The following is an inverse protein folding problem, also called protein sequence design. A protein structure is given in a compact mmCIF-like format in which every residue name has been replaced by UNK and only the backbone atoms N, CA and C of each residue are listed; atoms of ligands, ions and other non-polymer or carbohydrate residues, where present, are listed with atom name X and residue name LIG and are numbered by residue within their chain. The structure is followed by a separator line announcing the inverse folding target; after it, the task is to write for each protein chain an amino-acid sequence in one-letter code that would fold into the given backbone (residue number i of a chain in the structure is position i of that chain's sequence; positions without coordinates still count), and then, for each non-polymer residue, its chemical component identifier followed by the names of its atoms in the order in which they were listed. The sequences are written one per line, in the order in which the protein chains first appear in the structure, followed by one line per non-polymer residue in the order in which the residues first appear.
data_IF_096282535626
#
_entry.id   IF_096282535626
#
_cell.length_a   1.000
_cell.length_b   1.000
_cell.length_c   1.000
_cell.angle_alpha   90.00
_cell.angle_beta   90.00
_cell.angle_gamma   90.00
#
_symmetry.space_group_name_H-M   'P 1'
#
loop_
_entity.id
_entity.type
_entity.pdbx_description
1 polymer ?
#
# COMPACT_ATOMS: atom_id res chain seq x y z
N UNK A 1 -39.01 49.44 -50.29
CA UNK A 1 -39.77 49.57 -49.57
C UNK A 1 -39.48 47.60 -49.13
N UNK A 2 -39.53 46.72 -49.76
CA UNK A 2 -38.79 45.33 -49.65
C UNK A 2 -37.66 45.63 -48.87
N UNK A 3 -36.22 46.42 -49.03
CA UNK A 3 -35.39 46.59 -48.56
C UNK A 3 -35.08 46.75 -47.02
N UNK A 4 -36.13 48.05 -46.90
CA UNK A 4 -36.12 48.34 -45.40
C UNK A 4 -36.47 47.46 -44.41
N UNK A 5 -37.24 46.50 -44.98
CA UNK A 5 -38.27 45.72 -44.47
C UNK A 5 -37.45 44.54 -43.89
N UNK A 6 -36.25 43.47 -44.85
CA UNK A 6 -35.74 43.37 -44.24
C UNK A 6 -34.45 43.40 -43.39
N UNK A 7 -34.07 44.65 -43.63
CA UNK A 7 -33.07 45.64 -42.59
C UNK A 7 -33.79 45.86 -41.44
N UNK A 8 -34.85 46.10 -40.45
CA UNK A 8 -35.37 46.16 -39.61
C UNK A 8 -35.82 44.32 -39.16
N UNK A 9 -36.31 43.60 -40.10
CA UNK A 9 -36.25 41.87 -39.82
C UNK A 9 -34.54 41.40 -39.19
N UNK A 10 -33.44 42.17 -39.53
CA UNK A 10 -31.74 41.59 -39.70
C UNK A 10 -32.00 42.00 -38.03
N UNK A 11 -32.25 43.66 -38.09
CA UNK A 11 -31.67 44.23 -36.40
C UNK A 11 -33.00 43.64 -35.69
N UNK A 12 -33.95 43.41 -35.34
CA UNK A 12 -34.98 42.09 -34.37
C UNK A 12 -34.53 40.98 -34.78
N UNK A 13 -34.02 40.56 -35.63
CA UNK A 13 -33.32 38.82 -35.17
C UNK A 13 -32.06 39.27 -34.28
N UNK A 14 -31.15 40.20 -34.87
CA UNK A 14 -29.78 40.44 -33.95
C UNK A 14 -30.08 40.78 -32.20
N UNK A 15 -31.17 41.65 -31.97
CA UNK A 15 -31.51 41.99 -30.79
C UNK A 15 -32.31 40.84 -29.96
N UNK A 16 -32.99 40.07 -30.90
CA UNK A 16 -33.42 38.45 -30.44
C UNK A 16 -32.68 37.24 -29.47
N UNK A 17 -31.72 37.33 -30.50
CA UNK A 17 -30.61 35.95 -30.81
C UNK A 17 -29.34 36.37 -29.36
N UNK A 18 -29.10 38.02 -29.79
CA UNK A 18 -28.14 38.40 -28.49
C UNK A 18 -29.32 38.60 -27.18
N UNK A 19 -30.52 39.27 -26.85
CA UNK A 19 -30.97 38.47 -25.73
C UNK A 19 -31.07 37.15 -25.52
N UNK A 20 -31.13 36.64 -26.20
CA UNK A 20 -31.27 34.93 -26.00
C UNK A 20 -30.27 34.34 -25.75
N UNK A 21 -28.82 34.53 -25.78
CA UNK A 21 -27.64 34.26 -26.11
C UNK A 21 -27.54 35.04 -24.01
N UNK A 22 -27.80 35.83 -24.08
CA UNK A 22 -27.67 36.60 -22.60
C UNK A 22 -28.51 35.80 -21.64
N UNK A 23 -29.68 35.81 -22.25
CA UNK A 23 -30.69 34.81 -21.16
C UNK A 23 -30.72 33.41 -20.85
N UNK A 24 -29.67 32.67 -21.83
CA UNK A 24 -29.05 31.39 -21.78
C UNK A 24 -28.03 31.16 -20.82
N UNK A 25 -27.03 32.04 -20.65
CA UNK A 25 -25.70 32.29 -19.95
C UNK A 25 -26.50 32.59 -18.49
N UNK A 26 -27.27 33.16 -18.46
CA UNK A 26 -28.03 33.61 -17.44
C UNK A 26 -28.17 32.10 -16.47
N UNK A 27 -29.23 31.33 -17.37
CA UNK A 27 -29.27 30.14 -16.69
C UNK A 27 -28.44 29.16 -16.66
N UNK A 28 -26.96 29.26 -17.09
CA UNK A 28 -26.10 28.56 -16.84
C UNK A 28 -25.31 29.25 -15.90
N UNK A 29 -25.15 29.91 -15.71
CA UNK A 29 -24.28 31.14 -14.40
C UNK A 29 -24.05 30.06 -13.43
N UNK A 30 -25.50 29.46 -12.41
CA UNK A 30 -25.55 28.58 -11.37
C UNK A 30 -24.41 27.35 -11.57
N UNK A 31 -25.14 26.88 -12.63
CA UNK A 31 -24.69 25.25 -12.87
C UNK A 31 -22.57 25.45 -12.91
N UNK A 32 -22.28 26.96 -13.52
CA UNK A 32 -20.71 27.10 -14.23
C UNK A 32 -20.23 27.95 -12.69
N UNK A 33 -20.81 27.44 -11.69
CA UNK A 33 -19.68 28.15 -10.53
C UNK A 33 -19.26 27.13 -9.75
N UNK A 34 -19.38 25.79 -10.45
CA UNK A 34 -18.15 24.56 -10.31
C UNK A 34 -17.91 23.95 -11.01
N UNK A 35 -16.72 22.86 -11.09
CA UNK A 35 -16.52 22.43 -11.96
C UNK A 35 -17.21 20.94 -12.43
N UNK A 36 -18.34 20.97 -11.26
CA UNK A 36 -19.11 19.47 -11.59
C UNK A 36 -20.03 19.85 -12.60
N UNK A 37 -20.66 21.20 -12.91
CA UNK A 37 -21.80 21.58 -13.20
C UNK A 37 -22.90 21.30 -12.60
N UNK A 38 -22.81 21.61 -10.97
CA UNK A 38 -23.72 20.80 -10.38
C UNK A 38 -24.33 22.56 -9.27
N UNK A 39 -25.43 22.81 -9.80
CA UNK A 39 -26.19 23.68 -9.63
C UNK A 39 -26.24 23.81 -7.48
N UNK A 40 -25.59 24.87 -7.23
CA UNK A 40 -25.83 25.09 -5.62
C UNK A 40 -24.78 23.94 -4.89
N UNK A 41 -23.75 23.67 -5.58
CA UNK A 41 -22.81 23.08 -5.00
C UNK A 41 -22.51 23.73 -3.97
N UNK A 42 -22.13 23.64 -2.96
CA UNK A 42 -21.42 24.19 -1.17
C UNK A 42 -20.26 23.01 -1.36
N UNK A 43 -19.29 23.26 -1.60
CA UNK A 43 -17.93 22.28 -1.09
C UNK A 43 -18.03 22.00 0.09
N UNK A 44 -18.79 23.13 0.81
CA UNK A 44 -18.24 22.65 2.56
C UNK A 44 -19.35 21.99 2.98
N UNK A 45 -20.73 22.24 2.89
CA UNK A 45 -21.77 21.32 2.89
C UNK A 45 -22.10 20.21 2.20
N UNK A 46 -22.08 20.55 0.77
CA UNK A 46 -22.52 19.39 -0.28
C UNK A 46 -21.31 17.99 -0.08
N UNK A 47 -19.92 18.48 -0.04
CA UNK A 47 -18.93 17.77 -0.07
C UNK A 47 -18.81 16.86 1.36
N UNK A 48 -19.22 17.11 2.56
CA UNK A 48 -18.96 16.78 3.64
C UNK A 48 -19.92 15.97 3.52
N UNK A 49 -21.39 16.23 3.47
CA UNK A 49 -23.08 15.20 3.24
C UNK A 49 -22.32 13.66 2.25
N UNK A 50 -21.66 14.30 0.97
CA UNK A 50 -21.83 13.34 0.31
C UNK A 50 -20.29 11.95 1.43
N UNK A 51 -19.06 12.73 1.40
CA UNK A 51 -18.25 12.23 2.23
C UNK A 51 -18.79 10.91 3.55
N UNK A 52 -19.84 11.97 4.23
CA UNK A 52 -20.73 10.66 5.16
C UNK A 52 -21.08 9.73 5.13
N UNK A 53 -22.18 9.99 3.28
CA UNK A 53 -22.86 8.87 3.04
C UNK A 53 -22.08 7.97 2.70
N UNK A 54 -21.06 7.88 1.65
CA UNK A 54 -20.32 6.97 0.79
C UNK A 54 -19.58 6.17 2.25
N UNK A 55 -18.67 6.96 2.89
CA UNK A 55 -17.86 6.78 4.06
C UNK A 55 -19.33 5.40 4.88
N UNK A 56 -20.21 5.84 4.97
CA UNK A 56 -20.83 4.83 6.05
C UNK A 56 -21.41 3.77 5.46
N UNK A 57 -21.52 3.86 3.96
CA UNK A 57 -21.50 2.57 3.04
C UNK A 57 -20.28 1.26 3.13
N UNK A 58 -19.23 2.32 2.74
CA UNK A 58 -17.78 1.95 2.63
C UNK A 58 -18.08 1.07 4.16
N UNK A 59 -18.38 1.66 5.31
CA UNK A 59 -17.89 0.42 6.67
C UNK A 59 -18.68 -0.36 6.97
N UNK A 60 -20.07 -0.10 6.49
CA UNK A 60 -21.15 -0.53 6.84
C UNK A 60 -22.48 -1.90 6.16
N UNK A 61 -21.60 -1.33 4.91
CA UNK A 61 -22.50 -1.91 4.28
C UNK A 61 -21.60 -2.32 2.35
N UNK A 62 -20.39 -3.25 2.82
CA UNK A 62 -19.73 -2.95 1.75
C UNK A 62 -20.56 -4.67 0.37
N UNK A 63 -21.91 -4.89 0.85
CA UNK A 63 -22.17 -5.53 -0.82
C UNK A 63 -22.91 -4.82 -0.99
N UNK A 64 -23.41 -3.40 -1.46
CA UNK A 64 -24.34 -2.82 -2.06
C UNK A 64 -23.40 -2.06 -2.76
N UNK A 65 -23.69 -2.39 -4.30
CA UNK A 65 -22.74 -1.81 -5.73
C UNK A 65 -23.76 -0.58 -5.90
N UNK A 66 -24.63 0.30 -5.51
CA UNK A 66 -25.42 1.17 -5.61
C UNK A 66 -26.36 1.52 -4.18
N UNK A 67 -26.60 2.60 -4.31
CA UNK A 67 -27.27 3.43 -3.13
C UNK A 67 -28.15 4.52 -3.64
N UNK A 68 -29.24 4.73 -2.95
CA UNK A 68 -29.84 5.91 -3.14
C UNK A 68 -29.59 7.11 -2.46
N UNK A 69 -28.68 8.60 -2.51
CA UNK A 69 -28.06 8.96 -1.79
C UNK A 69 -29.42 10.44 -1.07
N UNK A 70 -30.69 10.57 -1.72
CA UNK A 70 -31.59 11.21 -1.30
C UNK A 70 -32.79 10.33 -0.27
N UNK A 71 -32.32 8.65 -0.43
CA UNK A 71 -32.84 8.13 0.39
C UNK A 71 -32.95 8.38 1.98
N UNK A 72 -33.86 8.53 2.57
CA UNK A 72 -33.84 9.08 4.47
C UNK A 72 -32.90 7.66 5.23
N UNK A 73 -33.21 6.87 4.96
CA UNK A 73 -32.38 5.46 5.29
C UNK A 73 -30.54 5.77 5.28
N UNK A 74 -30.04 6.47 4.37
CA UNK A 74 -28.93 6.80 4.59
C UNK A 74 -28.64 8.52 4.45
N UNK A 75 -29.63 9.34 5.04
CA UNK A 75 -29.15 10.33 6.08
C UNK A 75 -28.37 10.01 7.31
N UNK A 76 -27.05 10.75 6.71
CA UNK A 76 -26.22 10.62 8.13
C UNK A 76 -26.08 11.81 8.90
N UNK A 77 -26.33 12.04 10.08
CA UNK A 77 -26.34 13.46 10.77
C UNK A 77 -24.57 13.93 11.22
N UNK A 78 -24.36 15.09 10.26
CA UNK A 78 -23.12 15.49 10.26
C UNK A 78 -22.09 16.00 11.16
N UNK A 79 -22.78 15.82 12.61
CA UNK A 79 -22.21 15.66 13.39
C UNK A 79 -21.56 14.15 14.33
N UNK A 80 -22.06 13.14 13.49
CA UNK A 80 -21.33 12.14 13.95
C UNK A 80 -20.26 11.77 12.62
N UNK A 81 -20.16 12.25 11.55
CA UNK A 81 -19.16 12.47 10.71
C UNK A 81 -17.72 12.40 11.47
N UNK A 82 -17.34 13.51 12.36
CA UNK A 82 -15.73 13.38 12.99
C UNK A 82 -15.60 12.67 14.08
N UNK A 83 -16.74 11.53 14.94
CA UNK A 83 -16.66 10.79 15.76
C UNK A 83 -16.19 9.14 14.77
N UNK A 84 -17.35 9.38 13.79
CA UNK A 84 -16.95 7.67 12.92
C UNK A 84 -15.72 8.45 12.14
N UNK A 85 -14.68 8.94 11.80
CA UNK A 85 -13.93 9.98 11.13
C UNK A 85 -12.72 9.21 11.83
N UNK A 86 -12.07 8.11 12.62
CA UNK A 86 -10.97 7.96 13.36
C UNK A 86 -10.11 7.43 11.24
N UNK A 87 -9.72 8.06 10.25
CA UNK A 87 -9.00 7.63 9.39
C UNK A 87 -8.23 6.76 9.56
N UNK A 88 -7.61 6.67 10.74
CA UNK A 88 -6.00 5.49 11.21
C UNK A 88 -6.66 4.47 11.00
N UNK A 89 -7.98 4.50 11.99
CA UNK A 89 -8.25 2.91 12.43
C UNK A 89 -9.04 2.07 10.95
N UNK A 90 -9.33 2.74 10.11
CA UNK A 90 -9.82 2.26 8.95
C UNK A 90 -8.66 2.02 7.81
N UNK A 91 -7.82 2.63 7.24
CA UNK A 91 -6.49 2.78 6.74
C UNK A 91 -5.89 1.37 6.86
N UNK A 92 -6.26 1.40 8.27
CA UNK A 92 -5.50 0.22 8.73
C UNK A 92 -6.08 -1.34 8.45
N UNK A 93 -7.49 -1.62 8.89
CA UNK A 93 -8.05 -2.73 8.80
C UNK A 93 -8.62 -2.47 7.53
N UNK A 94 -8.49 -1.58 6.21
CA UNK A 94 -7.90 -1.56 4.51
C UNK A 94 -6.93 -3.11 4.30
N UNK A 95 -5.84 -2.85 4.63
CA UNK A 95 -4.48 -2.73 4.48
C UNK A 95 -4.21 -4.43 5.03
N UNK A 96 -5.02 -4.38 6.13
CA UNK A 96 -4.23 -5.49 7.14
C UNK A 96 -5.67 -6.85 7.26
N UNK A 97 -6.92 -6.57 6.77
CA UNK A 97 -7.97 -7.18 6.83
C UNK A 97 -8.63 -7.18 5.43
N UNK A 98 -8.63 -5.69 4.83
CA UNK A 98 -9.54 -6.24 3.22
C UNK A 98 -8.68 -6.86 2.08
N UNK A 99 -7.50 -5.60 2.03
CA UNK A 99 -6.68 -5.80 1.21
C UNK A 99 -5.44 -7.13 0.81
N UNK A 100 -5.98 -8.04 1.56
CA UNK A 100 -4.76 -9.34 1.90
C UNK A 100 -4.61 -10.23 1.01
N UNK A 101 -6.00 -10.08 -0.39
CA UNK A 101 -5.89 -11.52 -1.42
C UNK A 101 -4.47 -11.18 -2.16
N UNK A 102 -4.62 -12.34 -3.15
CA UNK A 102 -3.31 -12.54 -3.66
C UNK A 102 -2.62 -11.12 -4.65
N UNK A 103 -4.29 -11.08 -5.41
CA UNK A 103 -4.41 -9.78 -6.44
C UNK A 103 -4.67 -8.60 -6.03
N UNK A 104 -4.80 -8.14 -4.73
CA UNK A 104 -4.52 -6.84 -4.35
C UNK A 104 -3.04 -7.11 -3.89
N UNK A 105 -2.23 -7.48 -3.35
CA UNK A 105 -0.89 -7.56 -3.22
C UNK A 105 -0.06 -7.74 -4.36
N UNK A 106 -0.65 -8.42 -5.73
CA UNK A 106 0.08 -7.75 -6.92
C UNK A 106 -0.19 -6.51 -7.18
N UNK A 107 -1.02 -6.29 -7.28
CA UNK A 107 -1.95 -4.78 -7.60
C UNK A 107 -1.05 -3.21 -7.11
N UNK A 108 -0.85 -4.16 -5.42
CA UNK A 108 0.08 -3.01 -4.51
C UNK A 108 1.40 -2.53 -5.26
N UNK A 109 2.32 -4.19 -5.21
CA UNK A 109 3.63 -4.36 -5.72
C UNK A 109 3.69 -3.67 -6.99
N UNK A 110 2.85 -3.86 -7.86
CA UNK A 110 3.23 -3.19 -9.50
C UNK A 110 2.76 -1.75 -9.22
N UNK A 111 2.24 -1.06 -8.42
CA UNK A 111 2.43 0.67 -8.26
C UNK A 111 3.13 0.97 -7.18
N UNK A 112 3.90 0.30 -6.43
CA UNK A 112 4.79 0.62 -5.30
C UNK A 112 5.67 1.41 -5.80
N UNK A 113 6.42 2.48 -5.66
CA UNK A 113 7.96 2.97 -5.76
C UNK A 113 9.09 2.39 -5.48
N UNK A 114 9.73 2.15 -6.49
CA UNK A 114 11.01 1.51 -6.61
C UNK A 114 11.77 1.48 -5.12
N UNK A 115 11.77 2.33 -5.01
CA UNK A 115 12.66 2.50 -3.34
C UNK A 115 12.09 2.53 -2.19
N UNK A 116 10.76 2.10 -2.19
CA UNK A 116 9.74 1.87 -1.06
C UNK A 116 9.72 0.32 -0.79
N UNK A 117 10.60 -0.21 -1.78
CA UNK A 117 9.97 -2.16 -2.16
C UNK A 117 10.78 -2.86 -0.71
N UNK A 118 12.14 -2.19 -0.73
CA UNK A 118 12.60 -2.63 0.76
C UNK A 118 12.55 -2.33 1.91
N UNK A 119 11.58 -1.37 2.09
CA UNK A 119 11.21 -0.69 3.20
C UNK A 119 9.31 -1.38 3.45
N UNK A 120 9.11 -2.30 2.71
CA UNK A 120 7.88 -3.44 2.87
C UNK A 120 8.11 -3.88 4.49
N UNK A 121 6.96 -3.96 5.04
CA UNK A 121 7.23 -4.58 6.43
C UNK A 121 6.26 -6.07 6.37
N UNK A 122 7.58 -6.78 5.61
CA UNK A 122 7.75 -8.38 5.86
C UNK A 122 8.77 -8.83 5.98
N UNK A 123 8.85 -10.06 6.72
CA UNK A 123 9.53 -10.70 7.00
C UNK A 123 9.81 -12.03 5.95
N UNK A 124 11.00 -12.34 5.15
CA UNK A 124 10.87 -13.08 4.15
C UNK A 124 11.84 -14.21 4.98
N UNK A 125 10.97 -15.30 4.37
CA UNK A 125 10.84 -16.80 4.73
C UNK A 125 11.40 -17.56 3.79
N UNK A 126 11.32 -16.75 2.33
CA UNK A 126 12.48 -17.83 1.56
C UNK A 126 12.18 -17.18 0.40
N UNK A 127 13.88 -17.23 -0.72
CA UNK A 127 13.69 -16.22 -1.67
C UNK A 127 12.90 -17.09 -2.66
N UNK A 128 12.59 -18.24 -3.10
CA UNK A 128 11.90 -18.68 -3.97
C UNK A 128 10.13 -19.38 -3.96
N UNK A 129 9.60 -19.31 -4.45
CA UNK A 129 7.70 -19.32 -4.40
C UNK A 129 8.26 -21.21 -4.36
N UNK A 130 8.80 -21.98 -4.43
CA UNK A 130 9.37 -23.05 -4.59
C UNK A 130 10.06 -23.47 -3.07
N UNK A 131 10.38 -22.74 -2.38
CA UNK A 131 11.04 -23.00 -0.90
C UNK A 131 12.27 -23.70 -0.71
N UNK A 132 13.17 -23.29 -2.25
CA UNK A 132 14.65 -23.45 -2.09
C UNK A 132 15.52 -23.36 -1.11
N UNK A 133 15.38 -22.07 -1.16
CA UNK A 133 16.28 -21.23 -0.38
C UNK A 133 15.83 -20.45 0.82
N UNK A 134 15.53 -20.81 2.21
CA UNK A 134 15.59 -19.95 3.40
C UNK A 134 16.17 -18.77 3.46
N UNK A 135 15.24 -18.10 4.01
CA UNK A 135 15.62 -16.41 4.31
C UNK A 135 15.76 -16.02 5.90
N UNK A 136 14.88 -17.22 6.67
CA UNK A 136 14.47 -16.54 7.72
C UNK A 136 15.86 -16.38 8.76
N UNK A 137 15.87 -15.51 9.80
CA UNK A 137 17.10 -14.68 10.48
C UNK A 137 17.57 -16.09 11.14
N UNK A 138 16.24 -17.01 11.92
CA UNK A 138 16.84 -17.40 12.76
C UNK A 138 16.25 -19.41 12.35
N UNK A 139 16.39 -20.51 12.87
CA UNK A 139 16.00 -22.03 12.64
C UNK A 139 14.41 -21.28 13.32
N UNK A 140 14.26 -21.00 14.34
CA UNK A 140 13.13 -21.29 15.33
C UNK A 140 11.94 -19.96 14.42
N UNK A 141 12.76 -19.62 13.62
CA UNK A 141 11.94 -18.48 12.99
C UNK A 141 11.61 -19.21 11.52
N UNK A 142 12.19 -19.69 10.97
CA UNK A 142 12.13 -20.57 9.55
C UNK A 142 10.70 -21.96 10.05
N UNK A 143 11.15 -22.59 10.83
CA UNK A 143 10.10 -23.85 11.76
C UNK A 143 8.74 -22.62 11.94
N UNK A 144 8.73 -21.49 12.54
CA UNK A 144 7.35 -20.83 12.27
C UNK A 144 6.88 -20.50 10.66
N UNK A 145 8.04 -20.34 10.09
CA UNK A 145 7.72 -19.90 8.49
C UNK A 145 6.84 -21.34 7.60
N UNK A 146 7.18 -22.22 8.20
CA UNK A 146 6.98 -23.38 7.41
C UNK A 146 5.59 -23.83 8.35
N UNK A 147 5.39 -23.98 9.10
CA UNK A 147 4.28 -24.32 9.83
C UNK A 147 3.01 -22.95 9.80
N UNK A 148 3.83 -22.31 9.90
CA UNK A 148 2.08 -20.50 9.50
C UNK A 148 2.08 -19.73 8.37
N UNK A 149 3.26 -19.59 7.32
CA UNK A 149 2.95 -18.55 6.79
C UNK A 149 3.51 -19.01 5.08
N UNK A 150 3.80 -20.41 4.68
CA UNK A 150 3.44 -21.03 3.62
C UNK A 150 2.13 -20.62 2.26
N UNK A 151 1.24 -20.32 3.17
CA UNK A 151 0.23 -20.20 2.37
C UNK A 151 0.34 -18.21 2.11
N UNK A 152 0.79 -17.26 2.53
CA UNK A 152 1.29 -16.13 2.53
C UNK A 152 2.17 -15.28 1.56
N UNK A 153 1.75 -14.94 0.10
CA UNK A 153 2.81 -14.38 -0.57
C UNK A 153 3.92 -13.75 -0.03
N UNK A 154 3.61 -12.88 0.98
CA UNK A 154 4.24 -11.67 1.15
C UNK A 154 5.80 -12.26 2.04
N UNK A 155 6.01 -13.42 2.36
CA UNK A 155 7.19 -13.74 3.09
C UNK A 155 8.47 -14.65 1.78
N UNK A 156 7.74 -14.59 0.63
CA UNK A 156 8.05 -15.07 -0.43
C UNK A 156 9.01 -13.76 -1.07
N UNK A 157 10.26 -13.66 -1.23
CA UNK A 157 10.88 -12.84 -1.68
C UNK A 157 11.10 -12.69 -3.53
N UNK A 158 10.63 -13.85 -4.22
CA UNK A 158 10.16 -13.95 -5.32
C UNK A 158 9.10 -13.03 -5.79
N UNK A 159 8.03 -13.38 -5.06
CA UNK A 159 6.60 -12.87 -5.22
C UNK A 159 6.89 -11.00 -5.52
N UNK A 160 7.68 -10.59 -4.65
CA UNK A 160 7.64 -9.38 -4.64
C UNK A 160 8.46 -8.66 -5.87
N UNK A 161 9.83 -9.42 -6.04
CA UNK A 161 10.56 -9.12 -7.19
C UNK A 161 9.97 -9.15 -8.41
N UNK A 162 9.51 -10.11 -8.62
CA UNK A 162 8.26 -10.73 -10.12
C UNK A 162 7.55 -9.24 -9.96
N UNK A 163 6.75 -9.07 -9.33
CA UNK A 163 5.52 -7.73 -9.24
C UNK A 163 6.09 -6.11 -9.35
N UNK A 164 7.77 -6.07 -9.16
CA UNK A 164 8.21 -4.75 -9.05
C UNK A 164 8.74 -4.20 -10.36
N UNK A 165 9.11 -3.23 -11.01
CA UNK A 165 10.04 -2.60 -11.57
C UNK A 165 11.71 -2.88 -11.61
N UNK A 166 12.10 -4.40 -11.28
CA UNK A 166 12.64 -5.47 -11.00
C UNK A 166 14.18 -4.36 -11.49
N UNK A 167 14.19 -4.32 -12.70
CA UNK A 167 15.59 -3.31 -13.12
C UNK A 167 16.19 -1.99 -12.41
N UNK A 168 15.04 -1.06 -12.09
CA UNK A 168 15.07 -0.15 -11.17
C UNK A 168 15.90 -0.22 -10.47
N UNK A 169 15.20 -1.40 -9.61
CA UNK A 169 15.04 -1.81 -8.16
C UNK A 169 16.74 -2.26 -7.92
N UNK A 170 17.33 -3.14 -9.38
CA UNK A 170 18.55 -3.81 -9.44
C UNK A 170 19.70 -2.17 -9.42
N UNK A 171 18.96 -1.71 -10.29
CA UNK A 171 20.15 -0.04 -10.16
C UNK A 171 20.35 -0.01 -8.42
N UNK A 172 19.05 0.02 -7.66
CA UNK A 172 19.61 0.79 -6.49
C UNK A 172 19.87 -0.20 -5.55
N UNK A 173 19.62 -1.54 -5.78
CA UNK A 173 20.12 -2.44 -4.51
C UNK A 173 21.25 -3.30 -5.06
N UNK A 174 21.22 -3.69 -6.79
CA UNK A 174 21.71 -5.15 -6.90
C UNK A 174 23.31 -5.12 -6.22
N UNK A 175 23.74 -4.13 -6.26
CA UNK A 175 24.71 -4.94 -5.68
C UNK A 175 24.45 -5.74 -3.76
N UNK A 176 23.55 -4.75 -3.55
CA UNK A 176 23.96 -5.37 -1.96
C UNK A 176 22.62 -6.84 -2.29
N UNK A 177 21.77 -6.93 -3.06
CA UNK A 177 21.23 -7.95 -3.56
C UNK A 177 22.23 -9.26 -4.19
N UNK A 178 23.37 -8.94 -4.77
CA UNK A 178 23.76 -9.56 -5.10
C UNK A 178 24.34 -10.55 -4.08
N UNK A 179 25.43 -9.53 -3.28
CA UNK A 179 26.22 -10.53 -1.74
C UNK A 179 25.38 -11.49 -0.88
N UNK A 180 24.14 -10.41 -0.79
CA UNK A 180 23.29 -10.87 0.22
C UNK A 180 22.37 -11.88 -0.06
N UNK A 181 22.30 -12.59 -1.47
CA UNK A 181 21.32 -13.54 -1.57
C UNK A 181 22.16 -14.01 -3.17
N UNK A 182 22.11 -13.42 -4.14
CA UNK A 182 22.10 -14.04 -5.68
C UNK A 182 23.07 -14.74 -5.35
N UNK A 183 24.64 -14.39 -5.19
CA UNK A 183 25.89 -15.16 -5.05
C UNK A 183 25.24 -16.43 -4.50
N UNK A 184 24.63 -16.48 -2.96
CA UNK A 184 24.47 -17.96 -2.53
C UNK A 184 23.76 -19.20 -3.58
N UNK A 185 22.88 -17.80 -4.26
CA UNK A 185 21.82 -18.74 -4.88
C UNK A 185 22.06 -20.06 -6.36
N UNK A 186 22.89 -18.67 -6.65
CA UNK A 186 23.96 -18.70 -7.76
C UNK A 186 24.76 -20.05 -7.51
N UNK A 187 24.89 -20.40 -6.49
CA UNK A 187 26.12 -21.50 -5.88
C UNK A 187 25.65 -22.60 -6.95
N UNK A 188 23.93 -22.95 -6.76
CA UNK A 188 23.96 -24.12 -7.74
C UNK A 188 23.31 -23.67 -8.90
N UNK A 189 22.88 -25.14 -9.77
CA UNK A 189 22.46 -24.87 -11.33
C UNK A 189 20.96 -24.46 -11.10
N UNK A 190 20.46 -24.95 -10.47
CA UNK A 190 18.75 -24.60 -9.97
C UNK A 190 18.81 -23.30 -10.03
N UNK A 191 19.58 -22.29 -8.95
CA UNK A 191 19.74 -21.26 -8.77
C UNK A 191 19.65 -20.28 -9.55
N UNK A 192 21.10 -20.65 -10.72
CA UNK A 192 21.15 -19.95 -11.79
C UNK A 192 20.14 -19.98 -12.57
N UNK A 193 19.61 -20.93 -12.76
CA UNK A 193 17.98 -20.96 -13.71
C UNK A 193 17.35 -19.89 -12.78
N UNK A 194 17.28 -20.07 -11.69
CA UNK A 194 15.94 -19.17 -11.22
C UNK A 194 16.42 -17.53 -11.26
N UNK A 195 17.45 -17.63 -11.22
CA UNK A 195 18.16 -15.59 -11.42
C UNK A 195 18.36 -15.36 -12.60
N UNK A 196 18.47 -16.50 -13.75
CA UNK A 196 18.09 -15.88 -15.27
C UNK A 196 16.69 -15.66 -15.72
N UNK A 197 16.10 -17.23 -15.14
CA UNK A 197 14.26 -16.78 -15.10
C UNK A 197 13.67 -15.29 -14.46
N UNK A 198 14.23 -15.26 -13.49
CA UNK A 198 13.59 -13.55 -12.66
C UNK A 198 14.67 -12.19 -13.45
N UNK A 199 15.71 -12.65 -13.73
CA UNK A 199 16.09 -11.64 -14.59
C UNK A 199 15.08 -11.63 -16.02
N UNK A 200 14.95 -12.22 -16.98
CA UNK A 200 14.19 -12.27 -17.68
C UNK A 200 12.60 -12.45 -17.63
N UNK A 201 12.41 -11.93 -16.18
CA UNK A 201 10.46 -12.01 -16.54
C UNK A 201 10.46 -10.88 -16.59
N UNK A 202 9.04 -10.14 -17.68
CA UNK A 202 8.29 -9.78 -17.96
C UNK A 202 6.91 -9.68 -16.70
N UNK A 203 6.11 -8.62 -16.43
CA UNK A 203 5.02 -8.69 -16.03
C UNK A 203 3.94 -9.29 -17.07
N UNK A 204 3.34 -10.57 -16.78
CA UNK A 204 2.42 -11.40 -16.78
C UNK A 204 1.13 -10.65 -16.64
N UNK A 205 0.22 -11.09 -17.01
CA UNK A 205 -1.38 -10.30 -16.85
C UNK A 205 -2.03 -10.60 -15.37
N UNK A 206 -2.65 -9.87 -14.61
CA UNK A 206 -2.67 -9.85 -12.83
C UNK A 206 -2.98 -11.49 -12.63
N UNK A 207 -4.17 -11.69 -13.41
CA UNK A 207 -4.59 -13.44 -13.77
C UNK A 207 -3.85 -14.56 -13.34
N UNK A 208 -2.91 -14.25 -14.58
CA UNK A 208 -1.84 -15.38 -14.70
C UNK A 208 -0.78 -15.49 -13.65
N UNK A 209 -0.12 -14.73 -13.11
CA UNK A 209 0.58 -14.12 -11.65
C UNK A 209 -0.29 -15.18 -10.61
N UNK A 210 -1.50 -14.51 -10.37
CA UNK A 210 -2.46 -15.27 -9.24
C UNK A 210 -2.45 -16.92 -9.65
N UNK A 211 -2.80 -17.06 -10.56
CA UNK A 211 -2.57 -18.43 -11.39
C UNK A 211 -0.96 -19.18 -10.21
N UNK A 212 0.15 -18.95 -10.88
CA UNK A 212 1.06 -19.30 -10.72
C UNK A 212 1.44 -19.41 -9.41
N UNK A 213 0.93 -18.18 -8.56
CA UNK A 213 1.01 -18.31 -6.53
C UNK A 213 0.00 -19.24 -6.43
N UNK A 214 -1.11 -19.46 -6.88
CA UNK A 214 -2.21 -20.73 -6.31
C UNK A 214 -1.65 -22.24 -6.77
N UNK A 215 -0.89 -21.80 -7.83
CA UNK A 215 0.53 -23.30 -8.45
C UNK A 215 1.13 -24.09 -7.40
N UNK A 216 1.53 -22.65 -6.34
CA UNK A 216 2.59 -23.36 -5.14
C UNK A 216 1.77 -22.97 -3.96
N UNK A 217 0.41 -23.03 -3.90
CA UNK A 217 0.11 -22.98 -2.77
C UNK A 217 -0.51 -21.60 -1.91
N UNK A 218 -0.01 -20.65 -2.42
CA UNK A 218 -0.23 -19.32 -2.10
C UNK A 218 -0.98 -18.53 -1.94
N UNK A 219 -2.29 -18.66 -1.16
CA UNK A 219 -4.01 -18.05 -1.24
C UNK A 219 -3.69 -16.47 -0.85
N UNK A 220 -2.71 -15.63 0.32
CA UNK A 220 -3.01 -14.18 0.74
C UNK A 220 -1.88 -13.53 0.61
N UNK A 221 -1.77 -12.29 0.81
CA UNK A 221 -0.93 -11.56 0.62
C UNK A 221 -1.42 -10.44 1.97
N UNK A 222 -0.40 -10.90 3.00
CA UNK A 222 -0.37 -10.31 4.18
C UNK A 222 0.92 -9.23 4.50
N UNK A 223 1.05 -8.57 4.84
CA UNK A 223 2.09 -7.67 5.55
C UNK A 223 2.09 -7.82 7.40
N UNK A 224 3.00 -7.96 7.66
CA UNK A 224 3.21 -7.44 9.24
C UNK A 224 2.51 -6.09 9.94
N UNK A 225 1.99 -6.38 10.71
CA UNK A 225 1.25 -4.99 11.65
C UNK A 225 2.74 -4.59 11.27
N UNK A 226 2.78 -2.97 11.41
CA UNK A 226 3.71 -1.95 11.49
C UNK A 226 3.28 -0.80 11.82
N UNK A 227 3.86 -0.28 12.88
CA UNK A 227 3.50 1.24 13.01
C UNK A 227 4.47 2.42 12.81
N UNK A 228 5.91 2.33 12.02
CA UNK A 228 6.68 2.21 10.96
C UNK A 228 6.14 4.19 10.17
N UNK A 229 5.39 3.67 9.61
CA UNK A 229 4.37 4.67 8.73
C UNK A 229 3.07 4.50 8.96
N UNK A 230 2.36 5.97 9.36
CA UNK A 230 1.10 6.08 9.54
C UNK A 230 0.45 5.75 7.80
N UNK A 231 -0.43 4.68 7.42
CA UNK A 231 -1.13 4.32 6.12
C UNK A 231 -2.14 5.43 5.97
N UNK A 232 -1.73 5.92 4.80
CA UNK A 232 -2.60 7.10 4.09
C UNK A 232 -3.65 6.47 3.08
N UNK A 233 -4.97 7.32 3.06
CA UNK A 233 -5.86 6.66 2.32
C UNK A 233 -6.20 8.05 1.46
N UNK A 234 -6.53 7.90 0.11
CA UNK A 234 -7.34 8.96 -0.34
C UNK A 234 -8.31 8.28 -1.07
N UNK A 235 -9.35 8.72 -0.84
CA UNK A 235 -11.14 8.46 -1.32
C UNK A 235 -11.76 9.47 -2.52
N UNK A 236 -11.89 8.88 -3.18
CA UNK A 236 -12.35 9.45 -4.41
C UNK A 236 -13.81 9.11 -5.12
N UNK A 237 -14.70 10.42 -5.32
CA UNK A 237 -16.05 9.48 -5.98
C UNK A 237 -16.18 10.33 -7.09
N UNK A 238 -16.52 9.60 -8.73
CA UNK A 238 -16.61 10.39 -9.65
C UNK A 238 -18.05 10.82 -10.04
N UNK A 239 -18.26 11.88 -10.19
CA UNK A 239 -19.08 12.66 -10.70
C UNK A 239 -19.50 12.31 -12.11
N UNK A 240 -20.33 12.13 -12.79
CA UNK A 240 -21.07 12.50 -13.94
C UNK A 240 -21.79 13.21 -14.43
N UNK A 241 -21.47 14.64 -15.09
CA UNK A 241 -22.56 15.60 -14.77
C UNK A 241 -23.86 15.46 -16.50
N UNK A 242 -24.03 16.17 -16.20
CA UNK A 242 -25.61 15.96 -17.38
C UNK A 242 -25.48 16.19 -18.89
N UNK A 243 -23.60 15.96 -19.18
CA UNK A 243 -23.19 16.46 -20.59
C UNK A 243 -22.19 14.96 -20.64
N UNK A 244 -22.13 14.34 -19.41
CA UNK A 244 -21.67 12.98 -19.76
C UNK A 244 -20.31 13.21 -19.29
N UNK A 245 -19.85 14.72 -19.06
CA UNK A 245 -18.08 14.57 -18.21
C UNK A 245 -18.12 14.02 -17.07
N UNK A 246 -16.91 13.47 -16.81
CA UNK A 246 -16.56 13.37 -15.25
C UNK A 246 -15.81 13.25 -14.76
N UNK A 247 -16.18 14.16 -13.06
CA UNK A 247 -14.83 14.98 -12.68
C UNK A 247 -15.22 14.04 -11.16
N UNK A 248 -14.10 13.87 -10.40
CA UNK A 248 -13.33 13.37 -9.48
C UNK A 248 -13.59 14.46 -8.06
N UNK A 249 -14.20 13.95 -7.20
CA UNK A 249 -14.50 14.70 -6.21
C UNK A 249 -13.43 14.09 -5.02
N UNK A 250 -12.43 14.59 -4.42
CA UNK A 250 -11.65 14.28 -3.44
C UNK A 250 -12.95 14.03 -1.77
N UNK A 251 -13.22 12.90 -1.43
CA UNK A 251 -14.21 12.45 0.01
C UNK A 251 -13.57 12.60 1.48
N UNK A 252 -12.21 12.58 1.20
CA UNK A 252 -11.19 12.34 2.22
C UNK A 252 -9.76 11.85 2.19
N UNK A 253 -9.07 12.13 2.33
CA UNK A 253 -7.58 12.56 2.69
C UNK A 253 -6.92 12.17 3.80
N UNK A 254 -5.92 11.44 4.02
CA UNK A 254 -4.99 11.14 4.99
C UNK A 254 -3.88 10.72 4.51
N UNK A 255 -2.60 11.71 4.72
CA UNK A 255 -1.37 11.45 4.16
C UNK A 255 -0.23 10.53 4.72
N UNK A 256 -0.22 9.41 4.05
CA UNK A 256 1.05 8.46 4.38
C UNK A 256 2.19 9.44 5.28
N UNK A 257 2.96 9.01 6.70
CA UNK A 257 3.57 9.60 6.85
C UNK A 257 4.48 8.85 7.98
N UNK A 258 5.73 9.07 8.05
CA UNK A 258 6.28 8.33 8.56
C UNK A 258 6.33 8.64 10.19
N UNK A 259 6.65 7.49 10.77
CA UNK A 259 6.18 7.80 12.21
C UNK A 259 7.35 8.27 13.23
N UNK A 260 8.94 8.41 12.77
CA UNK A 260 9.91 8.76 12.68
C UNK A 260 10.63 7.89 14.36
N UNK A 261 10.98 8.31 15.46
CA UNK A 261 10.99 7.70 16.77
C UNK A 261 10.08 7.02 17.51
N UNK A 262 8.54 7.31 17.01
CA UNK A 262 7.48 6.27 17.24
C UNK A 262 7.26 5.16 16.76
N UNK A 263 8.26 4.27 15.91
CA UNK A 263 8.34 3.15 15.42
C UNK A 263 8.90 2.31 16.42
N UNK A 264 7.53 1.45 17.41
CA UNK A 264 8.19 0.62 17.68
C UNK A 264 7.69 -0.56 17.58
N UNK A 265 6.98 -1.06 16.84
CA UNK A 265 7.10 -2.49 16.24
C UNK A 265 7.94 -2.43 15.22
N UNK A 266 9.23 -1.95 15.65
CA UNK A 266 10.37 -2.45 15.26
C UNK A 266 11.12 -3.30 15.67
N UNK A 267 10.91 -3.44 17.11
CA UNK A 267 11.02 -4.64 18.23
C UNK A 267 10.89 -6.15 17.89
N UNK A 268 9.68 -6.00 17.14
CA UNK A 268 9.23 -7.08 16.16
C UNK A 268 9.76 -7.23 15.22
N UNK A 269 10.11 -6.79 14.53
CA UNK A 269 10.45 -7.04 12.41
C UNK A 269 11.18 -5.61 11.99
N UNK A 270 12.44 -5.70 11.87
CA UNK A 270 12.97 -4.75 10.37
C UNK A 270 12.44 -4.91 9.54
N UNK A 271 12.96 -3.69 8.84
CA UNK A 271 12.72 -4.19 7.62
C UNK A 271 13.91 -4.62 6.53
N UNK A 272 13.66 -5.06 5.29
CA UNK A 272 14.81 -5.62 4.12
C UNK A 272 15.57 -4.65 3.51
N UNK A 273 15.30 -3.07 4.31
CA UNK A 273 16.28 -2.24 3.35
C UNK A 273 17.82 -2.24 5.05
N UNK A 274 17.16 -2.70 6.17
CA UNK A 274 18.19 -3.16 7.01
C UNK A 274 18.75 -4.12 7.32
N UNK A 275 18.04 -5.16 6.89
CA UNK A 275 19.15 -6.44 6.51
C UNK A 275 19.73 -6.20 5.69
N UNK A 276 19.81 -5.53 4.17
CA UNK A 276 20.64 -5.27 3.41
C UNK A 276 21.90 -4.54 3.49
N UNK A 277 21.67 -3.66 4.36
CA UNK A 277 22.71 -2.24 5.01
C UNK A 277 23.38 -3.45 6.27
N UNK A 278 22.85 -4.15 7.04
CA UNK A 278 23.44 -4.78 8.47
C UNK A 278 24.82 -5.82 8.04
N UNK A 279 24.28 -6.22 6.37
CA UNK A 279 26.00 -7.13 6.05
C UNK A 279 27.05 -6.52 5.36
N UNK A 280 27.77 -7.07 5.76
CA UNK A 280 29.03 -6.69 5.03
C UNK A 280 29.23 -7.54 3.85
N UNK A 281 30.37 -7.41 3.08
CA UNK A 281 31.24 -8.01 2.30
C UNK A 281 31.17 -9.50 2.67
N UNK A 282 31.02 -10.50 1.81
CA UNK A 282 30.94 -11.83 2.09
C UNK A 282 30.14 -12.39 2.81
N UNK A 283 29.17 -11.91 3.37
CA UNK A 283 27.97 -12.32 4.47
C UNK A 283 26.79 -12.51 3.16
N UNK A 284 25.88 -13.45 3.57
CA UNK A 284 24.78 -13.74 3.38
C UNK A 284 23.30 -13.84 3.75
N UNK A 285 22.22 -13.67 3.60
CA UNK A 285 21.07 -13.77 4.45
C UNK A 285 20.60 -15.32 4.23
N UNK A 286 20.93 -16.17 2.82
CA UNK A 286 20.76 -17.63 2.61
C UNK A 286 20.69 -18.35 3.55
N UNK A 287 20.09 -18.95 4.60
CA UNK A 287 20.39 -19.72 5.68
C UNK A 287 21.40 -21.24 4.86
N UNK A 288 21.21 -21.21 4.25
CA UNK A 288 21.87 -22.57 3.19
C UNK A 288 23.61 -22.13 3.06
N UNK A 289 23.92 -21.12 2.19
CA UNK A 289 24.79 -20.46 2.18
C UNK A 289 25.99 -20.77 3.36
N UNK A 290 27.48 -20.93 2.99
CA UNK A 290 28.51 -20.61 3.97
C UNK A 290 29.62 -19.86 3.95
N UNK A 291 28.36 -18.50 3.46
CA UNK A 291 28.37 -17.55 4.03
C UNK A 291 27.07 -16.76 5.22
N UNK A 292 26.70 -17.41 5.59
CA UNK A 292 25.39 -16.96 6.25
C UNK A 292 26.09 -15.97 7.32
N UNK A 293 25.24 -15.12 7.65
CA UNK A 293 25.65 -13.86 8.88
C UNK A 293 25.40 -14.56 9.69
N UNK A 294 24.23 -15.22 10.05
CA UNK A 294 24.09 -16.07 11.87
C UNK A 294 24.67 -17.14 12.13
N UNK A 295 26.31 -17.49 10.90
CA UNK A 295 26.79 -18.58 11.54
C UNK A 295 28.09 -17.76 12.37
N UNK A 296 28.49 -16.63 11.70
CA UNK A 296 29.23 -15.51 12.49
C UNK A 296 28.85 -14.77 13.77
N UNK A 297 27.68 -13.92 13.32
CA UNK A 297 27.03 -13.65 14.24
C UNK A 297 25.63 -13.32 14.37
N UNK A 298 25.23 -14.22 15.17
CA UNK A 298 23.46 -14.23 15.13
C UNK A 298 22.72 -13.43 15.41
N UNK A 299 23.37 -12.12 16.19
CA UNK A 299 22.78 -10.80 16.82
C UNK A 299 22.98 -10.13 16.00
N UNK A 300 23.92 -9.88 14.85
CA UNK A 300 24.41 -8.95 13.67
C UNK A 300 22.64 -7.95 13.25
N UNK A 301 21.73 -8.53 12.94
CA UNK A 301 20.72 -8.12 12.29
C UNK A 301 19.90 -7.04 13.24
N UNK A 302 20.10 -7.93 14.70
CA UNK A 302 19.34 -7.45 15.71
C UNK A 302 20.03 -6.07 16.10
N UNK A 303 21.33 -5.93 16.00
CA UNK A 303 22.50 -4.80 16.30
C UNK A 303 22.18 -4.08 15.88
N UNK A 304 22.23 -3.92 14.55
CA UNK A 304 21.85 -3.41 13.73
C UNK A 304 20.61 -2.20 13.86
N UNK A 305 19.76 -3.12 14.13
CA UNK A 305 17.89 -2.18 14.14
C UNK A 305 18.16 -1.32 15.39
N UNK A 306 18.76 -2.00 16.46
CA UNK A 306 18.60 -1.57 17.51
C UNK A 306 19.05 -0.95 18.52
N UNK A 307 20.40 -0.71 18.14
CA UNK A 307 22.06 -0.84 18.85
C UNK A 307 22.02 -1.55 19.85
N UNK A 308 23.30 -1.08 20.80
CA UNK A 308 23.80 -2.16 21.51
C UNK A 308 23.54 -1.23 22.97
N UNK A 309 23.17 -1.90 24.11
CA UNK A 309 22.75 -2.73 24.35
C UNK A 309 21.52 -3.47 23.60
N UNK A 310 21.59 -4.71 23.31
CA UNK A 310 19.91 -4.97 22.68
C UNK A 310 18.67 -5.24 23.62
N UNK A 311 17.78 -4.88 23.29
CA UNK A 311 16.44 -4.58 24.38
C UNK A 311 16.68 -5.77 25.19
N UNK A 312 17.04 -7.33 24.92
CA UNK A 312 16.90 -8.37 25.66
C UNK A 312 17.70 -8.65 26.54
N UNK A 313 19.00 -7.71 26.29
CA UNK A 313 19.90 -8.08 27.23
C UNK A 313 20.14 -6.94 27.93
N UNK A 314 19.47 -5.80 28.28
CA UNK A 314 18.76 -5.06 29.37
C UNK A 314 17.86 -5.83 30.29
N UNK A 315 17.13 -6.43 29.08
CA UNK A 315 15.64 -7.56 30.57
C UNK A 315 16.18 -8.63 31.17
N UNK A 316 17.79 -9.21 30.58
CA UNK A 316 18.72 -9.88 31.16
C UNK A 316 19.30 -9.71 31.87
N UNK A 317 19.79 -8.91 32.52
CA UNK A 317 20.49 -8.03 33.23
C UNK A 317 20.07 -7.58 34.05
N UNK A 318 18.88 -6.70 33.82
CA UNK A 318 17.85 -6.49 35.11
C UNK A 318 17.32 -8.13 35.73
N UNK A 319 16.98 -8.68 35.07
CA UNK A 319 16.27 -10.25 35.77
C UNK A 319 17.28 -10.77 36.78
N UNK A 320 18.93 -10.50 36.41
CA UNK A 320 19.88 -11.19 37.15
C UNK A 320 20.08 -10.15 38.41
N UNK A 321 20.25 -8.97 38.18
CA UNK A 321 19.92 -7.92 39.00
C UNK A 321 18.92 -8.16 40.14
N UNK A 322 17.54 -8.15 39.57
CA UNK A 322 16.79 -8.66 40.52
C UNK A 322 16.69 -10.15 41.51
N UNK A 323 17.21 -11.14 40.86
CA UNK A 323 17.71 -12.20 41.37
C UNK A 323 18.72 -12.19 42.46
N UNK A 324 19.56 -11.48 42.16
CA UNK A 324 20.78 -11.32 42.88
C UNK A 324 20.66 -10.47 44.51
N UNK A 325 19.07 -9.62 43.87
CA UNK A 325 18.68 -8.81 45.29
C UNK A 325 18.01 -9.63 46.40
N UNK A 326 17.46 -10.88 45.78
CA UNK A 326 16.40 -11.95 46.91
C UNK A 326 17.63 -13.15 47.64
N UNK A 327 19.21 -12.57 48.16
CA UNK A 327 19.86 -13.53 48.49
C UNK A 327 19.56 -12.91 50.37
N UNK A 328 18.88 -13.88 51.50
CA UNK A 328 18.44 -13.18 52.52
C UNK A 328 20.35 -12.80 53.17
N UNK A 329 20.25 -11.89 53.94
CA UNK A 329 20.83 -11.56 55.11
C UNK A 329 19.94 -11.72 55.91
#
# INVERSE_FOLDING_TARGET
MRRRFADVLGIGYLVVSMGLSCYSLYLFAPYMANDFFWRDFDATTVSTALAAAFRTQLLGNASRHSFDLMAFENGVPLAQYDARGNTRVFTRMLLYDKLTTVQDGINGLRRLETRLVTNLMTAYCWVDLQQRWALAHSAARQERCVARYTANGAVYLEATLRNIQLRDWLDLNGARFNFAIADAVAASIDGQRWLSSLMAHEWVSVPDEVDLWASFHVTRYELQYANRVATGIQDTVDVTNAMGQVRSLVIGSSPTRAREAGWTTGNLVGTFEYDLQALGHNQSLVRNATTFFGSSDPLLLVEFNYGVPTPYEVLYRSSQLSNASELPS
#
